data_IF_904319240383
#
_entry.id   IF_904319240383
#
_cell.length_a   1.000
_cell.length_b   1.000
_cell.length_c   1.000
_cell.angle_alpha   90.00
_cell.angle_beta   90.00
_cell.angle_gamma   90.00
#
_symmetry.space_group_name_H-M   'P 1'
#
loop_
_entity.id
_entity.type
_entity.pdbx_description
1 polymer ?
#
# COMPACT_ATOMS: atom_id res chain seq x y z
N UNK A 1 -1.89 1.21 9.96
CA UNK A 1 -0.56 0.19 8.98
C UNK A 1 -1.04 -0.65 7.73
N UNK A 2 -0.08 -0.49 7.29
CA UNK A 2 -0.57 -1.00 5.88
C UNK A 2 -1.08 -2.50 5.45
N UNK A 3 -1.75 -2.94 4.96
CA UNK A 3 -2.42 -4.52 4.84
C UNK A 3 -1.34 -4.84 3.46
N UNK A 4 -0.21 -5.53 3.73
CA UNK A 4 0.45 -5.52 2.61
C UNK A 4 0.53 -7.26 1.75
N UNK A 5 -1.32 -7.81 3.02
CA UNK A 5 -1.76 -8.93 1.82
C UNK A 5 -1.98 -8.18 0.73
N UNK A 6 -3.02 -7.84 1.06
CA UNK A 6 -3.67 -6.84 -0.02
C UNK A 6 -2.86 -6.26 -1.13
N UNK A 7 -1.93 -5.29 -0.67
CA UNK A 7 -0.80 -5.05 -1.32
C UNK A 7 -0.51 -5.55 -2.67
N UNK A 8 -0.34 -6.97 -1.60
CA UNK A 8 0.77 -7.56 -2.65
C UNK A 8 -0.71 -8.34 -3.64
N UNK A 9 -1.47 -8.86 -3.20
CA UNK A 9 -2.63 -8.99 -3.98
C UNK A 9 -2.55 -7.69 -5.13
N UNK A 10 -2.89 -6.92 -5.13
CA UNK A 10 -2.85 -5.65 -6.17
C UNK A 10 -1.95 -5.56 -6.59
N UNK A 11 -0.55 -6.04 -6.76
CA UNK A 11 0.60 -6.53 -7.29
C UNK A 11 0.73 -7.05 -8.46
N UNK A 12 -0.03 -8.19 -8.09
CA UNK A 12 0.16 -9.60 -8.69
C UNK A 12 -0.73 -9.24 -9.46
N UNK A 13 -2.29 -9.00 -9.46
CA UNK A 13 -2.94 -7.99 -10.25
C UNK A 13 -2.81 -7.41 -10.99
N UNK A 14 -1.70 -6.36 -11.05
CA UNK A 14 -0.95 -5.84 -11.99
C UNK A 14 -0.04 -6.11 -12.79
N UNK A 15 -0.01 -7.34 -12.46
CA UNK A 15 1.44 -8.09 -13.44
C UNK A 15 2.88 -7.55 -12.32
N UNK A 16 3.12 -6.73 -11.33
CA UNK A 16 4.06 -5.98 -11.06
C UNK A 16 4.93 -6.53 -9.70
N UNK A 17 5.89 -6.63 -10.07
CA UNK A 17 6.99 -7.28 -9.05
C UNK A 17 7.33 -5.79 -7.80
N UNK A 18 8.01 -6.20 -7.21
CA UNK A 18 8.75 -4.89 -6.16
C UNK A 18 9.30 -3.74 -6.46
N UNK A 19 9.96 -4.25 -7.20
CA UNK A 19 11.39 -3.35 -8.44
C UNK A 19 10.18 -2.50 -9.39
N UNK A 20 9.27 -3.23 -10.16
CA UNK A 20 8.80 -2.71 -10.94
C UNK A 20 7.67 -1.49 -10.25
N UNK A 21 7.33 -1.82 -8.79
CA UNK A 21 6.58 -0.68 -8.78
C UNK A 21 7.07 0.67 -7.71
N UNK A 22 8.72 0.01 -7.60
CA UNK A 22 9.26 0.45 -7.20
C UNK A 22 9.57 2.26 -8.55
N UNK A 23 9.82 1.78 -9.28
CA UNK A 23 10.11 2.55 -10.28
C UNK A 23 8.75 3.57 -10.64
N UNK A 24 7.65 2.42 -10.67
CA UNK A 24 6.52 3.29 -11.08
C UNK A 24 6.15 4.40 -10.19
N UNK A 25 6.39 4.21 -8.97
CA UNK A 25 6.17 5.30 -7.82
C UNK A 25 7.12 5.79 -7.49
N UNK A 26 8.37 6.26 -8.31
CA UNK A 26 9.11 6.88 -7.94
C UNK A 26 9.80 6.64 -6.59
N UNK A 27 9.83 5.94 -6.05
CA UNK A 27 10.92 5.03 -4.79
C UNK A 27 12.07 4.42 -5.79
N UNK A 28 13.05 4.38 -4.21
CA UNK A 28 14.31 3.58 -4.72
C UNK A 28 14.05 1.95 -4.19
N UNK A 29 14.54 1.25 -4.72
CA UNK A 29 13.87 -0.60 -4.24
C UNK A 29 14.45 -0.41 -2.76
N UNK A 30 15.48 0.02 -2.02
CA UNK A 30 15.64 -0.03 -0.91
C UNK A 30 14.97 0.77 0.14
N UNK A 31 14.07 1.81 -0.40
CA UNK A 31 13.19 2.45 0.19
C UNK A 31 11.93 2.11 0.59
N UNK A 32 11.30 1.27 -0.80
CA UNK A 32 10.11 0.60 -1.36
C UNK A 32 10.15 -0.83 0.14
N UNK A 33 11.61 -1.30 -0.21
CA UNK A 33 12.31 -2.59 0.47
C UNK A 33 11.73 -2.49 2.09
N UNK A 34 12.30 -1.44 2.12
CA UNK A 34 12.21 -0.80 4.06
C UNK A 34 10.87 -1.23 4.54
N UNK A 35 10.10 -0.59 3.33
CA UNK A 35 8.83 -0.37 3.69
C UNK A 35 7.59 -1.39 3.88
N UNK A 36 8.01 -2.41 2.66
CA UNK A 36 7.27 -3.97 2.64
C UNK A 36 7.91 -4.67 3.98
N UNK A 37 8.70 -4.41 4.19
CA UNK A 37 9.19 -4.82 5.71
C UNK A 37 9.03 -4.06 6.81
N UNK A 38 8.32 -3.73 7.03
CA UNK A 38 7.94 -2.67 7.68
C UNK A 38 8.80 -2.02 8.87
N UNK A 39 10.22 -1.73 8.02
CA UNK A 39 10.91 -0.78 8.73
C UNK A 39 10.63 0.49 8.66
N UNK A 40 10.25 0.82 7.85
CA UNK A 40 9.53 2.58 7.96
C UNK A 40 7.98 2.20 7.34
N UNK A 41 7.76 3.43 7.56
CA UNK A 41 6.52 3.68 7.44
C UNK A 41 6.03 4.59 5.78
N UNK A 42 4.93 4.28 5.05
CA UNK A 42 4.52 4.60 3.58
C UNK A 42 4.35 5.95 3.86
N UNK A 43 4.83 6.94 3.17
CA UNK A 43 4.34 8.58 3.56
C UNK A 43 3.14 8.79 2.69
N UNK A 44 2.02 9.76 2.93
CA UNK A 44 0.88 9.88 2.13
C UNK A 44 0.75 9.97 0.56
N UNK A 45 2.36 10.59 0.04
CA UNK A 45 2.54 11.22 -1.08
C UNK A 45 2.97 9.87 -1.67
N UNK A 46 3.66 8.66 -1.19
CA UNK A 46 3.81 7.08 -1.42
C UNK A 46 2.58 6.24 -1.81
N UNK A 47 1.82 6.70 -0.69
CA UNK A 47 0.37 6.23 -1.08
C UNK A 47 -0.13 6.35 -1.90
N UNK A 48 -0.40 8.01 -2.42
CA UNK A 48 -1.41 8.69 -3.64
C UNK A 48 -0.34 7.78 -4.71
N UNK A 49 0.79 7.60 -4.94
CA UNK A 49 1.53 7.34 -6.34
C UNK A 49 1.43 5.61 -6.44
N UNK A 50 1.35 5.02 -5.60
CA UNK A 50 1.37 3.54 -5.19
C UNK A 50 -0.05 3.36 -6.11
N UNK A 51 -0.73 3.94 -5.18
CA UNK A 51 -2.26 3.68 -5.45
C UNK A 51 -3.10 3.86 -7.16
N UNK A 52 -2.00 5.49 -7.52
CA UNK A 52 -2.40 5.53 -8.95
C UNK A 52 -1.73 4.37 -9.92
N UNK A 53 -0.55 4.15 -9.68
CA UNK A 53 -0.25 2.69 -9.99
C UNK A 53 -0.77 1.64 -10.35
N UNK A 54 -1.07 1.30 -9.40
CA UNK A 54 -2.16 -0.46 -8.93
C UNK A 54 -3.79 0.14 -9.39
N UNK A 55 -4.13 1.36 -9.85
CA UNK A 55 -5.42 2.00 -9.93
C UNK A 55 -6.36 1.64 -8.86
N UNK A 56 -6.37 1.51 -7.74
CA UNK A 56 -6.88 1.92 -6.02
C UNK A 56 -7.94 2.75 -6.59
N UNK A 57 -9.05 2.29 -6.87
CA UNK A 57 -10.51 3.02 -5.91
C UNK A 57 -10.17 3.78 -4.81
N UNK A 58 -10.62 4.63 -4.49
CA UNK A 58 -10.50 5.74 -2.77
C UNK A 58 -11.08 4.87 -1.70
N UNK A 59 -12.11 3.75 -1.83
CA UNK A 59 -12.19 2.76 -0.71
C UNK A 59 -10.95 2.22 -0.94
N UNK A 60 -10.05 1.62 -1.72
CA UNK A 60 -9.00 0.82 -1.75
C UNK A 60 -7.97 1.35 -0.73
N UNK A 61 -7.69 2.52 -1.05
CA UNK A 61 -6.82 2.78 -0.16
C UNK A 61 -7.05 2.92 1.30
N UNK A 62 -8.44 2.68 1.66
CA UNK A 62 -8.35 2.84 3.22
C UNK A 62 -7.88 1.23 3.48
N UNK A 63 -8.60 0.37 2.64
CA UNK A 63 -8.11 -1.26 3.13
C UNK A 63 -6.87 -1.37 3.01
N UNK A 64 -6.12 -0.94 2.31
CA UNK A 64 -4.85 -1.25 1.97
C UNK A 64 -3.66 -0.86 2.76
N UNK A 65 -4.02 0.33 3.07
CA UNK A 65 -2.44 1.23 3.72
C UNK A 65 -3.03 1.66 4.84
N UNK A 66 -4.75 1.53 5.64
CA UNK A 66 -5.20 2.38 7.29
C UNK A 66 -5.65 1.38 7.57
N UNK A 67 -5.32 -0.51 7.10
CA UNK A 67 -6.35 -1.28 7.50
C UNK A 67 -6.76 -1.35 8.60
N UNK A 68 -5.53 -1.09 9.97
CA UNK A 68 -6.04 -0.94 11.61
C UNK A 68 -6.86 -0.21 11.78
N UNK A 69 -7.05 1.10 11.17
CA UNK A 69 -8.03 1.95 11.11
C UNK A 69 -9.13 1.96 10.57
N UNK A 70 -9.40 1.26 9.61
CA UNK A 70 -10.81 0.67 9.44
C UNK A 70 -11.39 -0.44 9.95
N UNK A 71 -10.27 -1.59 10.86
CA UNK A 71 -10.89 -2.25 11.50
C UNK A 71 -11.43 -1.45 13.05
N UNK A 72 -10.57 -0.44 13.01
CA UNK A 72 -11.00 -0.25 14.63
C UNK A 72 -12.24 0.91 14.40
N UNK A 73 -12.35 1.17 13.02
CA UNK A 73 -13.45 2.00 12.81
C UNK A 73 -15.10 1.02 13.20
N UNK A 74 -15.15 -0.31 12.47
CA UNK A 74 -15.67 -1.52 12.49
C UNK A 74 -16.20 -2.10 13.84
N UNK A 75 -15.29 -2.40 14.78
CA UNK A 75 -15.64 -2.12 16.07
C UNK A 75 -16.07 -1.40 16.81
N UNK A 76 -16.09 -0.23 16.30
CA UNK A 76 -16.73 0.94 17.13
C UNK A 76 -18.32 1.11 16.89
N UNK A 77 -18.96 0.17 15.98
CA UNK A 77 -20.25 -0.14 15.40
C UNK A 77 -20.95 -1.70 16.14
N UNK A 78 -20.56 -2.15 16.82
CA UNK A 78 -20.97 -2.84 17.44
C UNK A 78 -21.38 -2.83 18.87
#
# INVERSE_FOLDING_TARGET
MTNFVLLRQQMIANDMQQKDLAEAAGLSRSALSARMHRRADFTTGEMLRIGKVLGLQPDDYYRVFFAESAAQLEDKHV
#
